data_IF_809703072979
#
_entry.id   IF_809703072979
#
_cell.length_a   1.000
_cell.length_b   1.000
_cell.length_c   1.000
_cell.angle_alpha   90.00
_cell.angle_beta   90.00
_cell.angle_gamma   90.00
#
_symmetry.space_group_name_H-M   'P 1'
#
loop_
_entity.id
_entity.type
_entity.pdbx_description
1 polymer ?
#
# COMPACT_ATOMS: atom_id res chain seq x y z
N UNK A 1 7.02 -2.79 3.68
CA UNK A 1 6.29 -2.20 2.24
C UNK A 1 5.66 -3.80 1.76
N UNK A 2 7.22 -4.76 1.85
CA UNK A 2 6.50 -6.35 0.78
C UNK A 2 5.55 -6.87 1.73
N UNK A 3 5.20 -6.99 2.94
CA UNK A 3 4.42 -7.73 4.07
C UNK A 3 3.03 -7.07 3.28
N UNK A 4 2.86 -5.35 3.31
CA UNK A 4 1.56 -5.13 2.86
C UNK A 4 1.45 -5.45 1.55
N UNK A 5 2.18 -5.54 0.62
CA UNK A 5 1.88 -6.01 -1.02
C UNK A 5 1.19 -7.14 -0.77
N UNK A 6 1.56 -8.22 -0.38
CA UNK A 6 1.72 -9.38 -0.52
C UNK A 6 -0.14 -9.89 0.14
N UNK A 7 -0.04 -8.82 1.52
CA UNK A 7 -1.68 -9.12 2.20
C UNK A 7 -2.23 -7.95 1.49
N UNK A 8 -2.30 -7.00 0.49
CA UNK A 8 -3.06 -6.46 -0.37
C UNK A 8 -3.52 -7.51 -1.41
N UNK A 9 -2.73 -8.60 -2.10
CA UNK A 9 -3.13 -9.64 -2.51
C UNK A 9 -4.27 -10.37 -1.99
N UNK A 10 -4.22 -10.47 -0.69
CA UNK A 10 -4.80 -11.63 -0.07
C UNK A 10 -5.88 -11.19 0.52
N UNK A 11 -6.19 -9.58 0.96
CA UNK A 11 -7.36 -9.19 1.45
C UNK A 11 -8.28 -8.54 0.42
N UNK A 12 -7.55 -7.81 -0.17
CA UNK A 12 -8.16 -7.14 -1.58
C UNK A 12 -8.67 -7.52 -3.16
N UNK A 13 -7.49 -8.70 -2.83
CA UNK A 13 -7.55 -9.59 -4.41
C UNK A 13 -6.92 -9.00 -5.24
N UNK A 14 -6.61 -7.40 -5.11
CA UNK A 14 -6.04 -6.72 -5.86
C UNK A 14 -4.29 -7.00 -6.25
N UNK A 15 -4.17 -6.93 -7.43
CA UNK A 15 -2.39 -7.20 -7.70
C UNK A 15 -1.76 -5.84 -6.60
N UNK A 16 -0.56 -6.21 -6.09
CA UNK A 16 0.22 -5.21 -6.07
C UNK A 16 2.23 -5.30 -5.89
N UNK A 17 2.88 -4.52 -5.97
CA UNK A 17 4.21 -5.01 -5.61
C UNK A 17 4.64 -4.13 -4.86
N UNK A 18 5.71 -4.27 -3.80
CA UNK A 18 6.45 -3.09 -3.41
C UNK A 18 7.97 -2.30 -4.33
N UNK A 19 7.89 -1.05 -3.94
CA UNK A 19 9.29 -0.53 -3.99
C UNK A 19 10.15 -0.17 -2.68
N UNK A 20 11.20 0.41 -2.68
CA UNK A 20 12.15 0.48 -1.91
C UNK A 20 12.58 2.11 -1.68
N UNK A 21 12.73 2.95 -0.96
CA UNK A 21 13.11 3.91 -1.24
C UNK A 21 12.66 4.79 -2.14
N UNK A 22 13.29 5.19 -3.02
CA UNK A 22 12.26 6.50 -3.74
C UNK A 22 12.24 5.68 -5.26
N UNK A 23 12.51 4.67 -5.46
CA UNK A 23 11.82 3.72 -7.12
C UNK A 23 10.51 3.67 -8.13
N UNK A 24 10.10 4.61 -6.81
CA UNK A 24 8.81 5.26 -7.51
C UNK A 24 8.50 5.95 -8.61
N UNK A 25 9.46 6.75 -8.67
CA UNK A 25 9.95 7.83 -9.35
C UNK A 25 11.27 8.26 -10.20
N UNK A 26 11.57 6.49 -10.53
CA UNK A 26 13.10 6.37 -11.27
C UNK A 26 12.75 5.54 -12.66
N UNK A 27 11.54 5.46 -13.15
CA UNK A 27 11.76 5.23 -14.56
C UNK A 27 10.21 4.34 -14.01
N UNK A 28 10.20 3.62 -13.09
CA UNK A 28 8.80 2.66 -13.29
C UNK A 28 7.66 3.15 -13.40
N UNK A 29 7.53 4.33 -13.52
CA UNK A 29 6.21 5.50 -13.66
C UNK A 29 5.97 5.33 -14.64
N UNK A 30 6.61 4.55 -16.11
CA UNK A 30 5.96 4.95 -17.68
C UNK A 30 5.34 3.77 -17.51
N UNK A 31 5.34 2.42 -17.06
CA UNK A 31 3.58 1.26 -16.72
C UNK A 31 3.01 1.41 -15.30
N UNK A 32 3.12 2.53 -14.84
CA UNK A 32 2.36 3.34 -13.73
C UNK A 32 0.65 3.67 -14.95
N UNK A 33 -0.39 3.32 -14.11
CA UNK A 33 -2.12 4.16 -14.40
C UNK A 33 -2.61 5.02 -13.58
N UNK A 34 -3.18 5.70 -14.06
CA UNK A 34 -4.11 6.77 -13.27
C UNK A 34 -4.77 6.07 -12.49
N UNK A 35 -5.39 4.77 -12.45
CA UNK A 35 -6.35 4.33 -11.61
C UNK A 35 -5.89 3.80 -10.60
N UNK A 36 -4.62 3.63 -10.24
CA UNK A 36 -3.52 2.92 -9.54
C UNK A 36 -3.17 3.82 -8.35
N UNK A 37 -2.99 2.99 -6.96
CA UNK A 37 -2.64 3.94 -5.81
C UNK A 37 -1.41 3.57 -5.26
N UNK A 38 -0.83 4.49 -4.87
CA UNK A 38 0.53 4.16 -4.50
C UNK A 38 0.54 4.26 -3.10
N UNK A 39 0.71 3.54 -1.84
CA UNK A 39 0.95 3.56 -0.53
C UNK A 39 2.34 4.50 0.16
N UNK A 40 2.42 5.22 0.25
CA UNK A 40 4.12 5.57 0.69
C UNK A 40 3.93 5.67 2.27
N UNK A 41 4.75 4.82 2.40
CA UNK A 41 4.90 3.98 4.28
C UNK A 41 5.89 5.17 4.87
N UNK A 42 6.06 5.66 5.63
CA UNK A 42 6.91 6.36 6.12
C UNK A 42 8.04 7.52 5.08
N UNK A 43 7.41 8.84 4.84
CA UNK A 43 7.64 9.47 3.27
C UNK A 43 8.91 10.06 3.74
N UNK A 44 9.65 9.85 2.79
CA UNK A 44 11.00 10.99 2.99
C UNK A 44 10.69 12.32 2.70
N UNK A 45 10.97 13.65 2.96
CA UNK A 45 10.38 15.05 3.30
C UNK A 45 10.73 15.91 1.84
N UNK A 46 12.15 14.98 1.60
CA UNK A 46 13.07 16.20 0.61
C UNK A 46 11.95 15.72 -0.51
N UNK A 47 11.48 14.19 -0.93
CA UNK A 47 11.08 13.77 -1.89
C UNK A 47 9.92 14.06 -2.21
N UNK A 48 8.79 15.12 -0.89
CA UNK A 48 7.32 14.55 -1.54
C UNK A 48 7.14 15.42 -2.92
N UNK A 49 8.13 16.66 -3.37
CA UNK A 49 7.22 17.63 -4.33
C UNK A 49 7.67 16.61 -5.87
N UNK A 50 8.99 15.36 -5.62
CA UNK A 50 9.25 15.02 -6.83
C UNK A 50 8.05 13.26 -7.28
N UNK A 51 7.86 13.49 -6.08
CA UNK A 51 6.37 12.59 -5.76
C UNK A 51 5.39 12.90 -6.55
N UNK A 52 4.92 13.72 -5.79
CA UNK A 52 4.22 14.70 -6.37
C UNK A 52 3.68 14.80 -8.19
N UNK A 53 5.20 15.96 -8.38
CA UNK A 53 4.96 16.02 -10.23
C UNK A 53 5.14 14.97 -11.06
N UNK A 54 5.64 13.94 -10.55
CA UNK A 54 5.73 12.55 -11.20
C UNK A 54 4.25 11.89 -11.19
N UNK A 55 4.05 11.25 -10.26
CA UNK A 55 3.24 10.56 -9.57
C UNK A 55 1.30 10.83 -9.91
N UNK A 56 1.31 12.28 -9.11
CA UNK A 56 0.25 13.07 -9.10
C UNK A 56 -0.33 13.42 -10.20
N UNK A 57 0.61 14.47 -10.89
CA UNK A 57 0.88 15.26 -12.28
C UNK A 57 1.20 14.59 -13.31
N UNK A 58 1.91 13.65 -13.21
CA UNK A 58 2.39 13.36 -14.63
C UNK A 58 1.69 11.51 -14.90
N UNK A 59 1.64 10.51 -13.94
CA UNK A 59 1.02 9.72 -13.90
C UNK A 59 -0.90 9.77 -13.82
N UNK A 60 -1.06 10.94 -13.03
CA UNK A 60 -2.41 10.80 -12.16
C UNK A 60 -2.79 9.87 -11.39
N UNK A 61 -1.58 9.06 -10.81
CA UNK A 61 -2.43 8.35 -9.91
C UNK A 61 -2.61 9.16 -8.36
N UNK A 62 -3.02 8.63 -7.24
CA UNK A 62 -3.27 8.30 -6.01
C UNK A 62 -1.96 8.24 -5.25
N UNK A 63 -1.22 9.16 -4.62
CA UNK A 63 -0.37 8.73 -3.56
C UNK A 63 -1.22 8.94 -2.41
N UNK A 64 -0.87 7.74 -1.21
CA UNK A 64 -1.76 8.01 0.30
C UNK A 64 -0.48 7.84 0.91
N UNK A 65 0.15 8.69 1.99
CA UNK A 65 1.06 8.38 2.67
C UNK A 65 0.68 7.92 4.40
N UNK A 66 1.60 6.90 4.41
CA UNK A 66 1.46 6.95 6.10
C UNK A 66 2.48 7.54 6.77
N UNK A 67 2.42 8.12 7.68
CA UNK A 67 3.02 9.01 8.26
C UNK A 67 2.77 9.66 9.80
N UNK A 68 3.54 9.65 10.96
CA UNK A 68 3.74 10.78 12.24
C UNK A 68 2.94 11.87 11.80
N UNK A 69 3.45 12.74 10.52
CA UNK A 69 3.33 14.02 10.31
C UNK A 69 2.42 14.62 8.69
N UNK A 70 1.81 15.29 9.13
CA UNK A 70 0.99 15.58 7.62
C UNK A 70 1.89 15.38 6.53
N UNK A 71 1.77 15.45 5.50
CA UNK A 71 2.80 15.00 4.16
C UNK A 71 1.68 16.14 3.20
N UNK A 72 2.03 16.76 1.98
CA UNK A 72 1.31 17.26 0.69
C UNK A 72 0.45 16.27 0.21
N UNK A 73 -0.13 15.08 0.45
CA UNK A 73 -0.72 14.12 0.14
C UNK A 73 -1.96 13.72 0.90
N UNK A 74 -2.71 12.83 0.73
CA UNK A 74 -3.67 12.17 1.37
C UNK A 74 -3.20 11.60 2.56
N UNK A 75 -3.38 11.69 3.89
CA UNK A 75 -2.45 11.29 4.89
C UNK A 75 -3.10 10.56 6.23
N UNK A 76 -2.96 9.19 6.20
CA UNK A 76 -3.20 8.70 7.33
C UNK A 76 -2.15 8.60 8.35
N UNK A 77 -2.37 9.43 9.33
CA UNK A 77 -1.83 10.12 10.20
C UNK A 77 -0.89 8.90 11.65
N UNK A 78 -0.46 8.48 11.68
CA UNK A 78 -0.13 7.27 12.97
C UNK A 78 0.66 7.76 14.10
N UNK A 79 0.72 7.59 15.24
CA UNK A 79 1.39 7.78 16.46
C UNK A 79 3.28 7.87 16.07
N UNK A 80 3.77 9.10 16.70
CA UNK A 80 4.73 9.05 16.46
C UNK A 80 5.46 7.97 17.69
N UNK A 81 6.45 6.49 17.33
CA UNK A 81 6.98 5.51 17.80
C UNK A 81 8.01 5.25 18.17
N UNK A 82 9.05 6.14 17.83
CA UNK A 82 10.46 5.51 17.48
C UNK A 82 11.11 4.40 16.90
N UNK A 83 11.53 3.54 17.51
CA UNK A 83 11.95 2.45 17.19
C UNK A 83 10.94 1.32 16.92
N UNK A 84 9.77 1.76 17.64
CA UNK A 84 8.54 0.51 17.13
C UNK A 84 7.72 1.36 15.99
N UNK A 85 7.78 2.04 15.09
CA UNK A 85 7.10 2.95 14.13
C UNK A 85 6.76 1.75 13.19
N UNK A 86 7.62 0.54 12.93
CA UNK A 86 7.43 -0.57 11.82
C UNK A 86 6.34 -1.32 12.59
N UNK A 87 6.24 -1.04 13.41
CA UNK A 87 4.55 -2.05 14.35
C UNK A 87 3.32 -0.72 13.67
N UNK A 88 3.51 0.26 14.09
CA UNK A 88 2.52 0.92 13.89
C UNK A 88 1.98 1.17 12.24
N UNK A 89 2.88 1.67 11.59
CA UNK A 89 3.31 1.48 10.37
C UNK A 89 2.28 0.32 9.30
N UNK A 90 2.98 -1.16 9.65
CA UNK A 90 2.14 -2.25 9.83
C UNK A 90 0.60 -1.95 10.17
N UNK A 91 0.05 -1.67 11.35
CA UNK A 91 -0.87 -2.07 11.51
C UNK A 91 -2.00 -0.90 10.64
N UNK A 92 -1.79 0.05 10.35
CA UNK A 92 -1.92 1.38 9.50
C UNK A 92 -1.89 0.89 8.08
N UNK A 93 -1.09 0.11 7.89
CA UNK A 93 -1.50 -0.55 6.57
C UNK A 93 -2.57 -1.59 6.44
N UNK A 94 -2.46 -2.80 7.52
CA UNK A 94 -3.03 -3.46 7.19
C UNK A 94 -4.82 -2.73 7.75
N UNK A 95 -4.90 -1.97 8.45
CA UNK A 95 -6.23 -1.62 8.73
C UNK A 95 -6.63 -0.93 7.41
N UNK A 96 -6.15 -0.29 6.58
CA UNK A 96 -6.45 0.62 5.50
C UNK A 96 -6.96 -0.54 4.19
N UNK A 97 -5.92 -1.49 4.49
CA UNK A 97 -6.26 -3.02 3.47
C UNK A 97 -7.99 -3.63 4.03
N UNK A 98 -8.11 -3.95 5.24
CA UNK A 98 -9.25 -4.59 6.11
C UNK A 98 -10.31 -3.56 5.57
N UNK A 99 -10.40 -2.08 5.52
CA UNK A 99 -11.19 -1.38 5.24
C UNK A 99 -11.98 -1.34 3.63
N UNK A 100 -10.73 -1.70 2.78
CA UNK A 100 -10.50 -1.36 1.10
C UNK A 100 -11.52 -2.64 0.98
N UNK A 101 -11.02 -4.08 1.89
CA UNK A 101 -11.97 -5.49 1.54
C UNK A 101 -13.01 -5.75 1.90
N UNK A 102 -13.36 -5.01 2.91
CA UNK A 102 -14.69 -4.72 3.48
C UNK A 102 -15.52 -3.81 2.26
N UNK A 103 -15.16 -2.47 1.85
CA UNK A 103 -15.87 -1.75 1.09
C UNK A 103 -15.69 -2.44 -0.46
N UNK A 104 -15.02 -3.05 -0.60
CA UNK A 104 -15.46 -4.23 -2.25
C UNK A 104 -16.37 -5.67 -1.98
N UNK A 105 -16.87 -5.54 -0.80
CA UNK A 105 -17.65 -6.64 0.02
C UNK A 105 -16.96 -8.00 -0.13
N UNK A 106 -15.99 -8.36 -0.09
CA UNK A 106 -14.86 -9.09 0.63
C UNK A 106 -15.44 -9.77 1.69
N UNK A 107 -15.75 -11.23 1.53
CA UNK A 107 -15.10 -11.96 2.59
C UNK A 107 -13.78 -12.07 2.87
N UNK A 108 -13.65 -11.28 4.58
CA UNK A 108 -11.72 -11.54 4.44
C UNK A 108 -11.44 -12.64 4.94
N UNK A 109 -12.75 -13.81 5.95
CA UNK A 109 -12.11 -14.73 6.65
C UNK A 109 -12.20 -15.47 5.78
N UNK A 110 -13.10 -15.71 4.65
CA UNK A 110 -13.06 -16.96 3.16
C UNK A 110 -12.32 -16.40 2.15
N UNK A 111 -11.43 -17.41 1.89
CA UNK A 111 -9.93 -17.10 0.89
C UNK A 111 -10.94 -17.87 -0.22
N UNK A 112 -11.09 -17.63 -1.92
CA UNK A 112 -11.64 -18.67 -2.49
C UNK A 112 -10.71 -19.14 -3.13
N UNK A 113 -9.48 -19.50 -3.09
CA UNK A 113 -8.29 -20.24 -3.73
C UNK A 113 -7.34 -20.59 -2.62
N UNK A 114 -7.07 -20.11 -1.61
CA UNK A 114 -6.28 -20.41 -0.85
C UNK A 114 -7.16 -20.94 0.26
N UNK A 115 -5.83 -21.85 0.96
CA UNK A 115 -6.36 -22.58 2.00
C UNK A 115 -5.19 -22.27 3.17
N UNK A 116 -5.60 -22.67 4.57
CA UNK A 116 -5.36 -21.71 5.81
C UNK A 116 -3.65 -23.32 6.24
N UNK A 117 -4.07 -24.22 5.81
CA UNK A 117 -3.24 -25.51 5.95
C UNK A 117 -2.64 -25.82 5.11
N UNK A 118 -1.39 -26.40 4.36
CA UNK A 118 -0.89 -26.32 3.28
C UNK A 118 -0.58 -26.41 1.92
N UNK A 119 -1.36 -25.26 1.91
CA UNK A 119 -0.71 -24.35 0.19
C UNK A 119 -1.47 -25.42 -0.74
N UNK A 120 -1.46 -26.88 -0.63
CA UNK A 120 -1.82 -27.70 -1.96
C UNK A 120 -2.94 -27.34 -2.57
N UNK A 121 -2.60 -27.12 -3.62
CA UNK A 121 -4.12 -27.13 -5.07
C UNK A 121 -4.07 -28.53 -4.90
N UNK A 122 -5.88 -28.50 -4.58
CA UNK A 122 -6.87 -29.69 -4.54
C UNK A 122 -7.60 -29.06 -5.94
N UNK A 123 -7.35 -29.72 -6.90
CA UNK A 123 -8.68 -29.06 -7.99
C UNK A 123 -9.95 -30.12 -7.79
N UNK A 124 -10.61 -29.14 -7.73
CA UNK A 124 -12.21 -29.96 -8.04
C UNK A 124 -13.20 -30.40 -8.36
#
# INVERSE_FOLDING_TARGET
AEELALKTNEITRKRSGYLEGTYAVHGIEEVMHPEEVLIWINPFRDEEEKFFEVLEKGVGLTVIAVSAEKTRFNTVIIPESGEFSPYTELAAGWNILIETGLSLGINLDKPTRARKVGNEYHPS
#
